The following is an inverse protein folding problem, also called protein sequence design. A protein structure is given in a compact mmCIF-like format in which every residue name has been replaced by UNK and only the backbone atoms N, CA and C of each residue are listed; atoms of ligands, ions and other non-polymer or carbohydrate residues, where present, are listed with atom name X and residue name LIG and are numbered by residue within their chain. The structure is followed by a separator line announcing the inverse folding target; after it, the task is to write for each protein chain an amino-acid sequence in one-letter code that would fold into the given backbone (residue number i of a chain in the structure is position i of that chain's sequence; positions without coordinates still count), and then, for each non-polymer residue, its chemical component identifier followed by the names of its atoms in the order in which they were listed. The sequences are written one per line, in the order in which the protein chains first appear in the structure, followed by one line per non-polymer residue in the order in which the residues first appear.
data_IF_380096373735
#
_entry.id   IF_380096373735
#
_cell.length_a   1.000
_cell.length_b   1.000
_cell.length_c   1.000
_cell.angle_alpha   90.00
_cell.angle_beta   90.00
_cell.angle_gamma   90.00
#
_symmetry.space_group_name_H-M   'P 1'
#
loop_
_entity.id
_entity.type
_entity.pdbx_description
1 polymer ?
#
# COMPACT_ATOMS: atom_id res chain seq x y z
N UNK A 1 -2.36 5.16 0.89
CA UNK A 1 -2.35 3.57 0.40
C UNK A 1 -1.13 3.41 0.72
N UNK A 2 -1.02 2.20 2.17
CA UNK A 2 0.51 1.94 2.23
C UNK A 2 1.40 1.45 1.37
N UNK A 3 2.74 2.80 1.48
CA UNK A 3 3.54 2.87 0.15
C UNK A 3 3.66 3.55 -0.23
N UNK A 4 5.11 4.06 -0.16
CA UNK A 4 5.51 5.65 -0.58
C UNK A 4 5.24 6.82 -0.35
N UNK A 5 5.91 7.21 0.66
CA UNK A 5 6.14 8.33 1.46
C UNK A 5 7.09 9.55 0.86
N UNK A 6 6.67 9.44 -0.69
CA UNK A 6 8.35 9.96 -1.28
C UNK A 6 8.56 11.06 -0.58
N UNK A 7 7.90 12.13 -0.74
CA UNK A 7 8.06 13.67 -0.30
C UNK A 7 8.37 13.64 1.13
N UNK A 8 7.78 12.93 2.31
CA UNK A 8 8.44 13.04 3.34
C UNK A 8 9.73 12.23 3.98
N UNK A 9 9.83 11.05 3.03
CA UNK A 9 10.94 10.83 2.91
C UNK A 9 12.21 11.76 3.53
N UNK A 10 12.22 12.69 3.06
CA UNK A 10 13.30 14.05 2.79
C UNK A 10 13.18 14.04 4.13
N UNK A 11 12.21 14.62 5.24
CA UNK A 11 11.93 15.09 6.31
C UNK A 11 12.08 13.68 7.58
N UNK A 12 11.86 12.99 6.90
CA UNK A 12 12.38 11.95 8.11
C UNK A 12 13.50 11.25 8.08
N UNK A 13 14.34 11.00 6.86
CA UNK A 13 15.51 10.61 6.86
C UNK A 13 16.69 11.28 8.00
N UNK A 14 16.93 9.93 8.66
CA UNK A 14 17.87 10.35 10.09
C UNK A 14 19.50 10.04 9.02
N UNK A 15 19.63 10.09 7.76
CA UNK A 15 21.00 10.48 7.24
C UNK A 15 21.58 9.20 7.75
N UNK A 16 21.16 8.03 8.50
CA UNK A 16 21.80 7.00 8.56
C UNK A 16 21.39 6.16 7.28
N UNK A 17 22.62 5.31 6.91
CA UNK A 17 22.99 4.20 5.78
C UNK A 17 22.01 2.75 5.83
N UNK A 18 20.68 3.26 7.02
CA UNK A 18 19.92 2.15 7.44
C UNK A 18 18.13 2.88 6.88
N UNK A 19 18.23 3.95 6.57
CA UNK A 19 16.90 4.62 6.40
C UNK A 19 16.10 4.11 5.44
N UNK A 20 14.85 3.16 5.85
CA UNK A 20 14.20 2.52 4.15
C UNK A 20 15.04 1.65 3.64
N UNK A 21 15.62 1.35 4.41
CA UNK A 21 16.84 0.35 3.30
C UNK A 21 16.52 -1.32 2.82
N UNK A 22 15.22 -1.63 3.41
CA UNK A 22 14.63 -2.81 3.12
C UNK A 22 13.10 -2.73 2.80
N UNK A 23 12.27 -2.68 1.66
CA UNK A 23 10.92 -2.60 1.51
C UNK A 23 10.88 -4.30 1.50
N UNK A 24 9.70 -4.77 1.48
CA UNK A 24 9.43 -6.28 1.47
C UNK A 24 10.39 -7.07 0.29
N UNK A 25 10.80 -8.25 0.20
CA UNK A 25 11.26 -9.11 -0.68
C UNK A 25 10.47 -9.76 -1.62
N UNK A 26 11.17 -9.49 -3.29
CA UNK A 26 9.85 -10.52 -3.58
C UNK A 26 10.75 -11.64 -4.03
N UNK A 27 10.25 -12.81 -3.70
CA UNK A 27 8.75 -12.92 -3.91
C UNK A 27 7.99 -12.52 -1.92
N UNK A 28 6.91 -11.59 -2.02
CA UNK A 28 6.36 -11.23 -0.88
C UNK A 28 6.16 -12.80 0.15
N UNK A 29 6.61 -13.11 0.91
CA UNK A 29 5.92 -14.35 1.52
C UNK A 29 4.61 -14.05 2.34
N UNK A 30 3.65 -13.21 2.36
CA UNK A 30 2.76 -12.91 2.87
C UNK A 30 1.45 -13.63 1.68
N UNK A 31 1.86 -13.72 0.60
CA UNK A 31 1.20 -14.87 -0.56
C UNK A 31 1.13 -16.08 -0.23
N UNK A 32 1.85 -16.50 0.43
CA UNK A 32 1.40 -18.17 0.72
C UNK A 32 1.62 -18.35 2.30
N UNK A 33 1.51 -17.63 3.16
CA UNK A 33 1.51 -17.82 4.61
C UNK A 33 0.33 -16.89 5.54
N UNK A 34 -0.24 -16.14 4.99
CA UNK A 34 -1.44 -15.15 5.29
C UNK A 34 -2.68 -14.87 4.48
N UNK A 35 -3.38 -15.28 5.20
CA UNK A 35 -4.93 -14.98 4.39
C UNK A 35 -5.54 -13.70 4.99
N UNK A 36 -5.90 -12.83 4.22
CA UNK A 36 -6.52 -11.46 4.77
C UNK A 36 -8.24 -11.28 4.17
N UNK A 37 -8.84 -11.05 4.84
CA UNK A 37 -10.73 -11.07 5.09
C UNK A 37 -10.80 -9.39 5.26
N UNK A 38 -11.49 -8.58 4.34
CA UNK A 38 -12.04 -7.27 4.41
C UNK A 38 -12.99 -7.31 5.22
N UNK A 39 -13.47 -5.86 5.88
CA UNK A 39 -14.33 -5.73 6.62
C UNK A 39 -15.95 -6.36 5.58
N UNK A 40 -15.76 -6.28 3.65
CA UNK A 40 -16.83 -6.80 3.47
C UNK A 40 -16.85 -7.98 2.70
N UNK A 41 -15.93 -8.88 3.84
CA UNK A 41 -15.66 -10.59 3.48
C UNK A 41 -15.42 -10.49 1.97
N UNK A 42 -14.23 -9.91 1.51
CA UNK A 42 -13.31 -10.32 0.28
C UNK A 42 -11.92 -10.92 1.18
N UNK A 43 -11.71 -11.49 0.10
CA UNK A 43 -10.05 -12.44 0.46
C UNK A 43 -9.27 -11.39 -0.60
N UNK A 44 -8.56 -10.58 0.38
CA UNK A 44 -7.09 -9.80 -0.15
C UNK A 44 -5.80 -10.66 0.19
N UNK A 45 -4.89 -10.35 -0.93
CA UNK A 45 -3.50 -10.53 -0.50
C UNK A 45 -2.30 -9.74 0.12
N UNK A 46 -2.95 -8.82 0.55
CA UNK A 46 -2.32 -7.87 1.55
C UNK A 46 -2.89 -7.08 2.74
N UNK A 47 -2.84 -7.17 3.54
CA UNK A 47 -2.75 -6.54 4.87
C UNK A 47 -3.10 -4.78 4.73
N UNK A 48 -2.11 -4.23 3.58
CA UNK A 48 -1.79 -2.84 3.28
C UNK A 48 -2.83 -2.47 2.32
N UNK A 49 -3.32 -3.55 1.97
CA UNK A 49 -4.59 -3.22 0.30
C UNK A 49 -6.18 -2.73 0.81
N UNK A 50 -6.13 -1.25 1.64
CA UNK A 50 -6.89 -0.81 2.24
C UNK A 50 -8.21 -0.49 0.92
N UNK A 51 -8.16 -0.16 -0.13
CA UNK A 51 -8.79 -0.14 -1.77
C UNK A 51 -9.01 -1.06 -2.53
N UNK A 52 -8.84 -2.78 -1.82
CA UNK A 52 -9.32 -3.44 -2.66
C UNK A 52 -8.27 -3.69 -4.52
N UNK A 53 -7.58 -3.33 -4.01
CA UNK A 53 -6.38 -3.64 -5.17
C UNK A 53 -6.43 -5.11 -5.54
N UNK A 54 -5.90 -6.00 -3.72
CA UNK A 54 -5.65 -7.29 -4.50
C UNK A 54 -6.25 -8.17 -3.75
N UNK A 55 -7.83 -7.57 -3.99
CA UNK A 55 -8.70 -8.81 -3.57
C UNK A 55 -8.76 -9.69 -4.92
N UNK A 56 -9.28 -10.98 -4.49
CA UNK A 56 -8.74 -11.96 -5.44
C UNK A 56 -10.28 -13.26 -5.14
N UNK A 57 -11.20 -12.89 -4.19
CA UNK A 57 -11.87 -13.28 -4.60
C UNK A 57 -13.46 -12.99 -2.82
N UNK A 58 -14.44 -13.32 -3.59
CA UNK A 58 -15.30 -12.60 -2.23
C UNK A 58 -15.92 -13.97 -1.92
N UNK A 59 -15.68 -14.02 -0.38
CA UNK A 59 -16.16 -15.24 0.69
C UNK A 59 -17.46 -15.35 1.27
N UNK A 60 -18.20 -14.31 0.61
CA UNK A 60 -19.73 -14.46 0.30
C UNK A 60 -20.59 -15.47 -0.29
N UNK A 61 -19.71 -15.33 -1.45
CA UNK A 61 -20.14 -16.61 -2.76
C UNK A 61 -18.90 -17.82 -3.08
N UNK A 62 -17.90 -18.00 -2.52
CA UNK A 62 -17.35 -19.07 -2.52
C UNK A 62 -16.46 -18.97 -1.17
N UNK A 63 -16.47 -20.81 -1.18
CA UNK A 63 -15.39 -21.30 0.00
C UNK A 63 -13.87 -20.77 -0.15
N UNK A 64 -13.68 -20.49 1.30
CA UNK A 64 -12.34 -20.26 1.99
C UNK A 64 -10.99 -20.99 1.03
N UNK A 65 -11.28 -21.92 1.05
CA UNK A 65 -10.37 -23.09 0.51
C UNK A 65 -10.40 -22.93 -1.03
N UNK A 66 -11.34 -22.70 -2.03
CA UNK A 66 -11.30 -22.13 -3.21
C UNK A 66 -10.98 -20.74 -3.46
N UNK A 67 -11.20 -19.97 -2.68
CA UNK A 67 -11.01 -18.50 -2.96
C UNK A 67 -8.87 -18.63 -2.83
N UNK A 68 -8.76 -19.53 -1.83
CA UNK A 68 -6.98 -19.48 -1.43
C UNK A 68 -6.16 -20.50 -2.46
N UNK A 69 -7.06 -21.33 -3.63
CA UNK A 69 -6.37 -22.04 -4.64
C UNK A 69 -7.42 -21.04 -5.93
N UNK A 70 -7.40 -20.09 -6.38
CA UNK A 70 -8.08 -19.75 -7.55
C UNK A 70 -6.81 -19.25 -8.28
N UNK A 71 -7.38 -19.52 -9.80
CA UNK A 71 -6.52 -18.86 -10.46
C UNK A 71 -5.94 -17.26 -10.13
N UNK A 72 -6.76 -16.37 -9.84
CA UNK A 72 -6.15 -14.89 -9.45
C UNK A 72 -5.32 -14.86 -8.43
N UNK A 73 -5.46 -15.30 -7.56
CA UNK A 73 -4.15 -15.43 -6.48
C UNK A 73 -2.84 -16.37 -6.57
N UNK A 74 -3.14 -17.63 -7.93
CA UNK A 74 -1.85 -18.33 -8.52
C UNK A 74 -1.39 -17.82 -9.19
N UNK A 75 -1.96 -16.68 -10.19
CA UNK A 75 -1.03 -15.92 -10.72
C UNK A 75 -0.36 -14.73 -10.27
N UNK A 76 -1.19 -14.18 -9.01
CA UNK A 76 0.04 -13.35 -8.80
C UNK A 76 0.73 -13.85 -7.78
N UNK A 77 0.54 -14.96 -7.41
CA UNK A 77 1.76 -15.95 -6.80
C UNK A 77 3.45 -16.26 -7.69
N UNK A 78 2.19 -16.61 -8.97
CA UNK A 78 3.38 -16.52 -10.00
C UNK A 78 4.23 -14.90 -10.48
N UNK A 79 3.34 -13.82 -10.81
CA UNK A 79 4.20 -13.19 -10.93
C UNK A 79 4.95 -12.54 -9.66
N UNK A 80 5.15 -12.67 -8.55
CA UNK A 80 5.92 -12.35 -7.23
C UNK A 80 7.23 -13.71 -7.73
N UNK A 81 7.06 -14.99 -7.68
CA UNK A 81 8.13 -15.83 -8.38
C UNK A 81 8.86 -15.59 -9.27
N UNK A 82 8.50 -15.14 -10.16
CA UNK A 82 9.45 -14.12 -11.81
C UNK A 82 9.83 -12.49 -11.41
N UNK A 83 9.38 -12.07 -10.36
CA UNK A 83 9.55 -11.10 -9.86
C UNK A 83 8.84 -9.82 -11.12
N UNK A 84 8.07 -10.35 -11.98
CA UNK A 84 7.32 -9.86 -13.10
C UNK A 84 5.78 -9.08 -12.20
N UNK A 85 5.98 -7.67 -11.15
CA UNK A 85 4.83 -7.30 -10.51
C UNK A 85 4.88 -6.10 -10.72
N UNK A 86 5.55 -5.74 -12.34
CA UNK A 86 4.97 -4.25 -12.82
C UNK A 86 3.39 -3.90 -12.75
N UNK A 87 3.20 -2.86 -12.52
CA UNK A 87 1.71 -2.98 -12.50
C UNK A 87 0.92 -3.44 -11.22
N UNK A 88 1.48 -3.66 -10.63
CA UNK A 88 0.98 -4.40 -8.81
C UNK A 88 1.10 -2.99 -8.04
N UNK A 89 0.85 -2.96 -6.98
CA UNK A 89 0.66 -2.00 -5.59
C UNK A 89 1.91 -2.22 -5.25
N UNK A 90 2.40 -4.33 -5.20
CA UNK A 90 3.43 -4.42 -4.25
C UNK A 90 5.10 -3.82 -5.09
N UNK A 91 4.72 -3.13 -5.85
CA UNK A 91 6.52 -2.39 -6.52
C UNK A 91 6.47 -1.36 -6.00
N UNK A 92 5.49 -0.72 -5.31
CA UNK A 92 5.93 0.51 -4.21
C UNK A 92 6.36 0.34 -2.89
N UNK A 93 5.87 -0.88 -2.49
CA UNK A 93 6.49 -2.14 -1.31
C UNK A 93 7.55 -2.26 -1.54
N UNK A 94 7.97 -2.91 -2.23
CA UNK A 94 9.01 -3.86 -2.45
C UNK A 94 10.64 -2.49 -3.44
N UNK A 95 10.13 -1.96 -4.06
CA UNK A 95 11.06 -1.11 -4.69
C UNK A 95 11.24 0.51 -4.65
N UNK A 96 10.24 0.66 -3.86
CA UNK A 96 10.16 2.00 -3.18
C UNK A 96 9.74 3.11 -4.66
N UNK A 97 9.16 2.71 -5.57
CA UNK A 97 8.68 2.65 -6.72
C UNK A 97 7.66 3.33 -7.20
N UNK A 98 7.18 4.70 -7.29
CA UNK A 98 5.92 5.28 -7.82
C UNK A 98 5.80 4.86 -9.19
N UNK A 99 4.43 4.41 -9.27
CA UNK A 99 3.86 3.45 -10.49
C UNK A 99 2.69 3.26 -10.59
N UNK A 100 1.80 2.94 -11.83
CA UNK A 100 0.78 3.02 -11.74
C UNK A 100 0.39 2.06 -11.49
N UNK A 101 -1.04 1.39 -11.00
CA UNK A 101 -1.08 -0.39 -10.93
C UNK A 101 -2.60 -0.07 -11.20
N UNK A 102 -2.89 -1.38 -11.32
CA UNK A 102 -4.34 -2.02 -11.93
C UNK A 102 -4.48 -2.88 -10.56
N UNK A 103 -6.04 -2.72 -10.09
CA UNK A 103 -6.74 -4.06 -9.12
C UNK A 103 -6.64 -5.54 -10.09
N UNK A 104 -6.43 -6.53 -8.94
CA UNK A 104 -6.67 -8.09 -9.67
C UNK A 104 -7.87 -8.31 -10.35
N UNK A 105 -9.30 -7.54 -9.82
CA UNK A 105 -10.44 -7.81 -9.86
C UNK A 105 -10.89 -6.04 -9.79
N UNK A 106 -11.34 -5.57 -10.85
CA UNK A 106 -12.28 -4.55 -11.37
C UNK A 106 -13.43 -3.90 -10.14
N UNK A 107 -13.66 -4.99 -10.15
CA UNK A 107 -15.57 -5.11 -9.28
C UNK A 107 -15.20 -4.92 -7.92
N UNK A 108 -14.34 -5.01 -6.77
CA UNK A 108 -14.19 -4.66 -5.88
C UNK A 108 -13.56 -3.68 -5.22
N UNK A 109 -12.78 -3.18 -6.37
CA UNK A 109 -11.57 -1.63 -6.00
C UNK A 109 -12.13 -0.33 -6.07
N UNK A 110 -11.73 -0.10 -5.09
CA UNK A 110 -12.65 1.45 -4.30
C UNK A 110 -11.68 2.47 -4.75
N UNK A 111 -11.82 2.93 -6.37
CA UNK A 111 -10.91 4.12 -6.53
C UNK A 111 -10.98 5.19 -5.45
N UNK A 112 -9.78 5.67 -4.91
CA UNK A 112 -9.57 6.95 -4.42
C UNK A 112 -9.67 8.09 -5.55
N UNK A 113 -10.12 9.31 -5.44
CA UNK A 113 -9.86 10.08 -6.82
C UNK A 113 -8.66 10.76 -6.26
N UNK A 114 -7.26 10.81 -7.48
CA UNK A 114 -6.59 11.08 -7.07
C UNK A 114 -6.13 12.28 -6.76
N UNK A 115 -7.43 13.88 -6.97
CA UNK A 115 -7.09 15.05 -6.09
C UNK A 115 -7.22 14.85 -5.04
N UNK A 116 -7.28 13.76 -4.27
CA UNK A 116 -7.12 13.27 -2.71
C UNK A 116 -5.88 13.77 -1.78
N UNK A 117 -5.06 13.77 -3.02
CA UNK A 117 -3.79 14.33 -2.69
C UNK A 117 -3.27 15.13 -3.05
N UNK A 118 -3.94 16.14 -3.99
CA UNK A 118 -3.84 17.45 -4.56
C UNK A 118 -4.42 18.63 -3.16
N UNK A 119 -3.36 19.49 -2.33
CA UNK A 119 -3.81 19.68 -1.34
C UNK A 119 -2.50 19.19 0.09
N UNK A 120 -2.42 17.75 -0.25
CA UNK A 120 -1.14 17.84 1.12
C UNK A 120 0.18 18.46 0.38
N UNK A 121 0.37 19.42 0.84
CA UNK A 121 1.59 20.14 0.70
C UNK A 121 2.26 19.81 2.37
N UNK A 122 3.37 19.13 2.32
CA UNK A 122 4.06 18.71 3.61
C UNK A 122 4.47 20.16 4.35
N UNK A 123 5.36 20.99 3.90
CA UNK A 123 5.74 21.93 4.03
C UNK A 123 5.47 23.21 4.81
N UNK A 124 3.94 23.58 4.04
CA UNK A 124 2.94 24.41 4.35
C UNK A 124 2.01 23.94 5.95
N UNK A 125 2.33 22.82 5.72
CA UNK A 125 1.49 22.14 7.01
C UNK A 125 3.14 21.88 8.46
N UNK A 126 4.21 22.12 8.12
CA UNK A 126 5.22 22.16 9.24
C UNK A 126 5.07 23.70 9.30
N UNK A 127 5.09 24.79 8.54
CA UNK A 127 4.81 26.12 8.53
C UNK A 127 3.65 26.54 9.46
N UNK A 128 2.35 25.94 9.43
CA UNK A 128 1.80 26.15 10.30
C UNK A 128 1.77 25.66 11.69
N UNK A 129 2.20 24.52 11.86
CA UNK A 129 2.33 24.06 12.82
C UNK A 129 3.31 24.47 13.83
N UNK A 130 4.82 25.18 12.60
CA UNK A 130 6.13 25.54 13.93
C UNK A 130 5.43 27.53 14.14
N UNK A 131 4.54 28.05 13.33
CA UNK A 131 3.85 29.34 13.68
C UNK A 131 2.97 29.07 14.69
N UNK A 132 2.05 27.71 15.30
CA UNK A 132 1.35 27.77 16.42
C UNK A 132 2.22 27.74 17.53
N UNK A 133 3.45 27.32 17.35
CA UNK A 133 3.99 26.67 18.83
C UNK A 133 4.47 28.41 19.05
N UNK A 134 5.29 28.99 18.48
CA UNK A 134 5.85 29.94 18.56
C UNK A 134 5.09 31.27 18.86
N UNK A 135 4.07 31.14 18.83
CA UNK A 135 2.42 32.07 19.41
C UNK A 135 1.89 31.64 20.84
N UNK A 136 2.00 30.18 20.83
CA UNK A 136 1.81 29.55 22.29
C UNK A 136 2.94 29.87 23.54
N UNK A 137 4.41 29.54 22.73
CA UNK A 137 5.19 30.39 23.53
C UNK A 137 5.28 31.73 24.29
N UNK A 138 5.08 32.35 23.15
CA UNK A 138 4.81 34.11 23.08
C UNK A 138 3.82 34.95 24.18
N UNK A 139 2.93 33.44 24.56
CA UNK A 139 1.19 33.60 25.52
C UNK A 139 1.77 33.54 26.99
N UNK A 140 3.15 33.07 26.50
CA UNK A 140 3.27 32.85 28.42
C UNK A 140 4.39 33.74 28.67
#
# INVERSE_FOLDING_TARGET
MGGYIGEELKYLQTQKNMDFNHGMTIPCYLLWNSLFITYEGYATACCADFQNYLVYADLNQTSLKDAWNNEVITNLRRAHLEGNIDGLPCITCAYGKKAEWHPLIDKYVSVCNPDIFSGYDIEKRIDEYEKHLIEKESSI
#
